data_IF_394053752798
#
_entry.id   IF_394053752798
#
_cell.length_a   1.000
_cell.length_b   1.000
_cell.length_c   1.000
_cell.angle_alpha   90.00
_cell.angle_beta   90.00
_cell.angle_gamma   90.00
#
_symmetry.space_group_name_H-M   'P 1'
#
loop_
_entity.id
_entity.type
_entity.pdbx_description
1 polymer ?
#
# COMPACT_ATOMS: atom_id res chain seq x y z
N UNK A 1 24.45 20.22 -40.59
CA UNK A 1 24.47 20.41 -39.50
C UNK A 1 25.24 19.39 -38.55
N UNK A 2 25.60 19.71 -37.93
CA UNK A 2 26.54 18.75 -36.71
C UNK A 2 25.47 18.66 -35.78
N UNK A 3 25.90 16.94 -34.99
CA UNK A 3 26.08 16.33 -33.77
C UNK A 3 26.36 15.07 -33.98
N UNK A 4 28.09 14.89 -33.93
CA UNK A 4 28.45 13.77 -33.43
C UNK A 4 27.73 13.56 -31.87
N UNK A 5 27.01 11.48 -31.67
CA UNK A 5 27.17 11.40 -29.97
C UNK A 5 27.88 10.08 -29.67
N UNK A 6 28.81 10.30 -29.10
CA UNK A 6 29.68 9.52 -28.68
C UNK A 6 29.10 7.68 -28.17
N UNK A 7 29.50 6.87 -29.04
CA UNK A 7 29.40 5.81 -27.99
C UNK A 7 30.59 5.27 -27.79
N UNK A 8 30.80 4.91 -26.28
CA UNK A 8 32.08 4.11 -25.67
C UNK A 8 32.77 5.03 -25.23
N UNK A 9 33.11 4.94 -23.89
CA UNK A 9 33.91 4.56 -22.87
C UNK A 9 33.96 5.33 -21.58
N UNK A 10 34.62 4.66 -20.71
CA UNK A 10 34.90 4.61 -19.38
C UNK A 10 33.93 3.89 -18.29
N UNK A 11 34.64 2.66 -18.11
CA UNK A 11 35.47 2.17 -16.94
C UNK A 11 35.36 3.23 -15.54
N UNK A 12 35.02 3.30 -14.72
CA UNK A 12 35.18 4.21 -13.47
C UNK A 12 34.53 3.00 -12.20
N UNK A 13 35.05 2.03 -11.53
CA UNK A 13 34.68 1.60 -10.55
C UNK A 13 34.32 2.46 -9.32
N UNK A 14 33.63 2.77 -8.72
CA UNK A 14 33.44 3.52 -7.39
C UNK A 14 32.81 2.71 -6.52
N UNK A 15 33.53 1.99 -5.79
CA UNK A 15 32.49 1.02 -4.61
C UNK A 15 32.58 2.13 -3.52
N UNK A 16 31.19 3.20 -3.96
CA UNK A 16 30.82 3.85 -2.37
C UNK A 16 30.44 2.95 -1.53
N UNK A 17 31.46 2.58 -0.63
CA UNK A 17 30.93 2.20 0.79
C UNK A 17 30.28 3.08 1.77
N UNK A 18 28.85 3.37 1.25
CA UNK A 18 27.73 3.57 2.21
C UNK A 18 27.94 3.41 3.19
N UNK A 19 29.03 4.09 4.39
CA UNK A 19 28.44 3.90 6.11
C UNK A 19 26.84 4.00 6.40
N UNK A 20 25.92 2.51 6.07
CA UNK A 20 24.99 2.86 7.06
C UNK A 20 25.36 3.19 8.77
N UNK A 21 25.10 5.18 8.21
CA UNK A 21 24.92 5.85 10.03
C UNK A 21 24.11 5.01 10.57
N UNK A 22 23.83 4.76 11.87
CA UNK A 22 23.34 3.79 12.30
C UNK A 22 21.64 4.27 12.16
N UNK A 23 20.59 3.65 11.69
CA UNK A 23 19.60 3.90 12.13
C UNK A 23 19.17 3.47 13.50
N UNK A 24 19.34 4.55 13.93
CA UNK A 24 19.07 4.76 15.88
C UNK A 24 17.96 3.77 15.84
N UNK A 25 17.54 2.89 16.56
CA UNK A 25 16.22 1.75 16.51
C UNK A 25 15.38 3.21 17.32
N UNK A 26 14.62 3.73 16.56
CA UNK A 26 13.79 4.45 16.87
C UNK A 26 12.70 3.54 17.28
N UNK A 27 12.70 3.01 18.48
CA UNK A 27 11.41 2.16 18.77
C UNK A 27 10.27 2.39 18.33
N UNK A 28 10.06 1.13 17.39
CA UNK A 28 9.09 0.82 16.25
C UNK A 28 7.68 1.77 17.60
N UNK A 29 7.36 3.33 17.07
CA UNK A 29 5.97 3.54 17.86
C UNK A 29 4.96 2.99 17.03
N UNK A 30 4.30 2.04 17.53
CA UNK A 30 3.11 1.21 17.35
C UNK A 30 1.93 2.08 16.62
N UNK A 31 1.54 2.01 15.06
CA UNK A 31 0.51 2.72 14.79
C UNK A 31 -0.73 3.00 15.85
N UNK A 32 -1.52 3.92 15.93
CA UNK A 32 -2.55 4.05 16.13
C UNK A 32 -3.49 3.11 16.30
N UNK A 33 -4.39 2.58 17.09
CA UNK A 33 -5.31 1.56 17.82
C UNK A 33 -6.49 1.39 16.64
N UNK A 34 -6.33 2.73 16.13
CA UNK A 34 -7.24 2.82 15.17
C UNK A 34 -7.67 2.73 13.60
N UNK A 35 -6.04 3.27 12.96
CA UNK A 35 -4.98 2.64 11.61
C UNK A 35 -5.31 1.12 11.70
N UNK A 36 -4.79 0.57 13.25
CA UNK A 36 -4.55 -0.74 13.08
C UNK A 36 -6.38 -1.61 13.17
N UNK A 37 -6.87 -1.41 13.47
CA UNK A 37 -8.30 -1.43 13.69
C UNK A 37 -8.60 -1.27 12.42
N UNK A 38 -8.41 -0.50 11.90
CA UNK A 38 -9.16 -0.36 9.83
C UNK A 38 -8.37 -1.47 9.09
N UNK A 39 -7.03 -1.90 9.73
CA UNK A 39 -6.60 -2.63 8.68
C UNK A 39 -7.03 -3.69 8.73
N UNK A 40 -7.27 -4.63 10.26
CA UNK A 40 -7.53 -5.89 10.48
C UNK A 40 -9.18 -6.38 10.20
N UNK A 41 -10.05 -4.79 10.09
CA UNK A 41 -11.38 -4.71 9.03
C UNK A 41 -10.90 -5.09 7.69
N UNK A 42 -9.97 -4.51 6.89
CA UNK A 42 -9.91 -4.81 5.69
C UNK A 42 -9.20 -6.14 5.44
N UNK A 43 -8.12 -6.88 6.41
CA UNK A 43 -8.07 -7.97 6.24
C UNK A 43 -9.13 -8.96 6.32
N UNK A 44 -10.23 -8.92 7.21
CA UNK A 44 -11.11 -9.84 7.55
C UNK A 44 -12.13 -9.48 6.38
N UNK A 45 -12.54 -8.50 6.11
CA UNK A 45 -13.18 -8.24 4.77
C UNK A 45 -12.50 -9.25 3.23
N UNK A 46 -11.46 -9.10 3.35
CA UNK A 46 -10.69 -9.65 2.33
C UNK A 46 -10.71 -10.97 2.04
N UNK A 47 -10.38 -11.21 3.39
CA UNK A 47 -10.60 -12.94 3.49
C UNK A 47 -11.90 -13.58 3.29
N UNK A 48 -13.10 -12.57 3.34
CA UNK A 48 -14.26 -13.30 3.27
C UNK A 48 -14.43 -12.90 1.71
N UNK A 49 -14.18 -11.99 1.24
CA UNK A 49 -14.23 -11.82 -0.39
C UNK A 49 -13.51 -13.27 -1.11
N UNK A 50 -12.04 -13.12 -1.07
CA UNK A 50 -11.27 -14.48 -1.36
C UNK A 50 -12.02 -15.62 -0.87
N UNK A 51 -12.65 -16.11 -0.13
CA UNK A 51 -13.50 -16.91 0.23
C UNK A 51 -15.05 -17.41 -0.58
N UNK A 52 -15.09 -16.30 -0.67
CA UNK A 52 -16.81 -16.04 -1.49
C UNK A 52 -16.64 -16.28 -3.56
N UNK A 53 -15.02 -15.73 -3.75
CA UNK A 53 -14.57 -16.19 -5.26
C UNK A 53 -14.49 -17.65 -5.65
N UNK A 54 -13.61 -18.04 -4.19
CA UNK A 54 -13.34 -19.74 -4.56
C UNK A 54 -14.32 -20.67 -4.07
N UNK A 55 -15.84 -20.39 -4.03
CA UNK A 55 -16.70 -20.98 -4.32
C UNK A 55 -17.50 -21.53 -5.39
N UNK A 56 -17.59 -22.46 -6.13
CA UNK A 56 -18.13 -22.68 -7.07
C UNK A 56 -19.25 -22.29 -7.47
N UNK A 57 -20.18 -22.14 -6.26
CA UNK A 57 -21.89 -22.11 -6.28
C UNK A 57 -22.29 -21.41 -5.60
N UNK A 58 -21.31 -20.12 -5.47
CA UNK A 58 -21.75 -18.94 -4.43
C UNK A 58 -22.76 -18.24 -5.20
N UNK A 59 -24.25 -17.64 -4.97
CA UNK A 59 -24.89 -16.89 -5.86
C UNK A 59 -24.47 -15.43 -5.82
N UNK A 60 -24.45 -15.13 -7.01
CA UNK A 60 -24.01 -14.17 -7.44
C UNK A 60 -23.87 -12.51 -6.65
N UNK A 61 -24.96 -12.31 -6.15
CA UNK A 61 -25.38 -11.48 -5.07
C UNK A 61 -24.33 -11.39 -4.02
N UNK A 62 -24.12 -12.67 -3.47
CA UNK A 62 -22.94 -12.75 -2.33
C UNK A 62 -21.63 -12.84 -2.64
N UNK A 63 -21.23 -12.86 -3.77
CA UNK A 63 -19.81 -12.10 -4.51
C UNK A 63 -19.84 -10.81 -4.27
N UNK A 64 -21.08 -10.13 -4.97
CA UNK A 64 -20.95 -8.61 -5.06
C UNK A 64 -21.40 -8.22 -3.71
N UNK A 65 -21.65 -8.91 -2.75
CA UNK A 65 -22.04 -8.01 -1.75
C UNK A 65 -20.07 -7.70 -0.51
N UNK A 66 -19.29 -9.26 -0.87
CA UNK A 66 -18.71 -9.24 -0.59
C UNK A 66 -17.04 -8.36 -0.77
N UNK A 67 -17.22 -8.20 -2.47
CA UNK A 67 -17.07 -7.16 -3.01
C UNK A 67 -17.10 -5.97 -2.80
N UNK A 68 -18.38 -5.01 -2.35
CA UNK A 68 -18.27 -3.58 -1.84
C UNK A 68 -18.15 -4.01 -0.25
N UNK A 69 -17.93 -4.71 0.27
CA UNK A 69 -17.63 -4.89 1.60
C UNK A 69 -16.34 -4.75 2.17
N UNK A 70 -15.18 -5.57 0.95
CA UNK A 70 -14.03 -5.23 0.97
C UNK A 70 -13.32 -4.13 0.76
N UNK A 71 -14.26 -3.66 -0.52
CA UNK A 71 -13.65 -2.13 -0.93
C UNK A 71 -13.82 -1.28 0.01
N UNK A 72 -15.12 -0.71 0.31
CA UNK A 72 -15.66 0.33 1.72
C UNK A 72 -14.43 -0.68 2.40
N UNK A 73 -14.24 -1.31 3.24
CA UNK A 73 -12.54 -1.56 4.21
C UNK A 73 -11.53 -1.07 3.74
N UNK A 74 -11.61 -0.83 2.30
CA UNK A 74 -9.71 -0.54 1.70
C UNK A 74 -10.31 1.10 1.46
N UNK A 75 -10.94 1.38 1.35
CA UNK A 75 -11.42 2.48 1.32
C UNK A 75 -11.43 3.63 2.63
N UNK A 76 -11.55 2.74 3.63
CA UNK A 76 -11.58 3.41 5.28
C UNK A 76 -10.12 3.73 5.73
N UNK A 77 -8.71 2.83 4.67
CA UNK A 77 -7.95 2.50 5.23
C UNK A 77 -7.30 3.44 4.34
N UNK A 78 -7.83 3.67 3.03
CA UNK A 78 -7.17 4.90 2.15
C UNK A 78 -7.53 6.24 3.11
N UNK A 79 -8.75 6.38 3.54
CA UNK A 79 -9.60 7.54 4.03
C UNK A 79 -8.29 8.16 5.23
N UNK A 80 -7.41 7.08 5.84
CA UNK A 80 -7.29 7.54 7.44
C UNK A 80 -6.61 8.76 7.37
N UNK A 81 -6.72 10.06 8.31
CA UNK A 81 -5.51 10.99 8.51
C UNK A 81 -4.28 10.52 9.21
N UNK A 82 -3.11 10.05 8.75
CA UNK A 82 -2.13 9.58 9.12
C UNK A 82 -1.09 10.71 9.96
N UNK A 83 -1.28 11.21 10.89
CA UNK A 83 -1.35 12.09 11.55
C UNK A 83 0.06 12.45 12.52
N UNK A 84 0.55 11.32 12.28
CA UNK A 84 1.71 10.76 13.57
C UNK A 84 2.72 9.77 12.53
N UNK A 85 3.63 9.72 12.64
CA UNK A 85 4.94 9.30 11.85
C UNK A 85 4.47 7.84 12.30
N UNK A 86 4.21 7.03 12.96
CA UNK A 86 3.98 5.56 13.31
C UNK A 86 2.82 4.89 12.35
N UNK A 87 1.94 6.22 11.99
CA UNK A 87 0.08 5.60 11.50
C UNK A 87 0.75 5.80 9.86
N UNK A 88 1.58 7.34 9.39
CA UNK A 88 2.41 6.91 8.19
C UNK A 88 3.05 6.45 7.48
N UNK A 89 3.82 5.45 8.07
CA UNK A 89 4.58 3.95 8.05
C UNK A 89 3.76 3.22 8.03
N UNK A 90 3.12 2.96 8.77
CA UNK A 90 2.24 1.85 8.69
C UNK A 90 1.43 1.48 7.73
N UNK A 91 0.36 2.84 7.42
CA UNK A 91 -0.16 3.19 6.52
C UNK A 91 0.64 2.59 4.89
N UNK A 92 1.61 3.37 4.70
CA UNK A 92 2.06 3.59 3.79
C UNK A 92 2.76 1.89 3.25
N UNK A 93 3.34 1.01 4.27
CA UNK A 93 3.71 -0.10 4.25
C UNK A 93 2.19 -1.06 3.53
N UNK A 94 1.46 -0.77 4.52
CA UNK A 94 0.08 -1.67 4.38
C UNK A 94 -0.51 -1.61 2.66
N UNK A 95 -0.55 -0.28 2.21
CA UNK A 95 -1.03 0.07 0.90
C UNK A 95 -0.21 -0.45 -0.32
N UNK A 96 1.49 -0.50 0.21
CA UNK A 96 2.13 -1.28 -0.33
C UNK A 96 1.64 -2.60 -0.74
N UNK A 97 1.26 -2.72 0.41
CA UNK A 97 1.01 -4.78 -0.24
C UNK A 97 0.01 -5.10 -0.56
N UNK A 98 -0.73 -4.11 -0.51
CA UNK A 98 -2.35 -4.29 -1.32
C UNK A 98 -1.63 -3.68 -3.04
N UNK A 99 -0.82 -3.06 -3.25
CA UNK A 99 -0.63 -2.35 -4.70
C UNK A 99 0.45 -3.94 -5.32
N UNK A 100 1.18 -4.70 -4.32
CA UNK A 100 1.80 -5.66 -4.65
C UNK A 100 1.06 -7.02 -5.09
N UNK A 101 -0.15 -6.72 -5.10
CA UNK A 101 -1.81 -7.45 -4.97
C UNK A 101 -2.61 -7.29 -6.89
N UNK A 102 -2.50 -5.58 -6.94
CA UNK A 102 -3.33 -5.32 -8.24
C UNK A 102 -4.29 -4.91 -7.54
N UNK A 103 -4.56 -4.56 -6.10
CA UNK A 103 -6.09 -3.99 -5.15
C UNK A 103 -5.89 -2.80 -5.49
N UNK A 104 -5.21 -1.53 -5.45
CA UNK A 104 -4.51 -0.59 -5.52
C UNK A 104 -5.11 0.33 -7.21
N UNK A 105 -6.07 -0.61 -7.49
CA UNK A 105 -6.26 0.09 -9.05
C UNK A 105 -7.11 0.92 -8.97
N UNK A 106 -7.99 0.96 -8.12
CA UNK A 106 -9.61 2.27 -8.23
C UNK A 106 -9.06 3.37 -8.25
N UNK A 107 -9.57 4.63 -9.06
CA UNK A 107 -9.69 5.79 -9.26
C UNK A 107 -9.78 6.22 -7.83
N UNK A 108 -10.87 5.96 -7.00
CA UNK A 108 -11.43 6.41 -5.73
C UNK A 108 -10.68 5.98 -4.40
N UNK A 109 -9.88 4.78 -4.77
CA UNK A 109 -8.85 4.35 -3.62
C UNK A 109 -7.66 5.42 -3.56
N UNK A 110 -6.72 5.74 -4.80
CA UNK A 110 -6.11 6.89 -4.88
C UNK A 110 -6.34 8.45 -4.74
N UNK A 111 -7.52 8.72 -5.34
CA UNK A 111 -8.27 10.13 -4.71
C UNK A 111 -8.17 10.11 -3.08
N UNK A 112 -8.69 8.76 -2.42
CA UNK A 112 -8.86 8.94 -0.84
C UNK A 112 -7.74 9.11 -0.40
N UNK A 113 -6.46 8.37 -1.02
CA UNK A 113 -5.72 8.44 -0.28
C UNK A 113 -5.03 10.29 -0.65
N UNK A 114 -4.89 10.49 -1.69
CA UNK A 114 -4.54 12.24 -2.39
C UNK A 114 -5.55 13.15 -0.98
N UNK A 115 -6.45 12.66 -0.72
CA UNK A 115 -7.44 13.32 0.15
C UNK A 115 -6.87 13.39 1.48
N UNK A 116 -6.45 12.42 2.13
CA UNK A 116 -5.86 12.10 3.30
C UNK A 116 -5.16 12.49 3.70
N UNK A 117 -3.78 13.00 2.70
CA UNK A 117 -2.93 13.78 3.21
C UNK A 117 -2.47 14.99 2.95
N UNK A 118 -3.83 15.95 2.65
CA UNK A 118 -4.10 17.36 3.21
C UNK A 118 -4.74 18.07 4.37
#
# INVERSE_FOLDING_TARGET
MSRISRRNMLVGSAVIGTTVAGIGVAREREPSHELSTLIEAHLAAYATFMKAIRKPSGRHNDHAASSRAEEKALLAVCGFPAISEADRRAKATYLLQIEVRGELDLKEHMQTVLLSMM
#
